data_IF_298248858448
#
_entry.id   IF_298248858448
#
_cell.length_a   1.000
_cell.length_b   1.000
_cell.length_c   1.000
_cell.angle_alpha   90.00
_cell.angle_beta   90.00
_cell.angle_gamma   90.00
#
_symmetry.space_group_name_H-M   'P 1'
#
loop_
_entity.id
_entity.type
_entity.pdbx_description
1 polymer ?
#
# COMPACT_ATOMS: atom_id res chain seq x y z
N UNK A 1 4.48 18.22 -42.38
CA UNK A 1 5.73 17.87 -41.53
C UNK A 1 5.34 18.47 -40.39
N UNK A 2 4.98 20.10 -40.66
CA UNK A 2 4.87 20.45 -39.36
C UNK A 2 4.06 20.31 -38.13
N UNK A 3 2.61 19.67 -38.30
CA UNK A 3 1.87 18.93 -37.33
C UNK A 3 2.58 17.53 -36.71
N UNK A 4 3.17 16.87 -37.23
CA UNK A 4 4.03 15.76 -36.55
C UNK A 4 4.79 16.08 -35.50
N UNK A 5 5.64 17.13 -36.03
CA UNK A 5 6.59 17.77 -34.96
C UNK A 5 5.89 18.62 -33.93
N UNK A 6 4.45 19.18 -33.77
CA UNK A 6 3.90 19.56 -32.97
C UNK A 6 3.71 18.83 -31.98
N UNK A 7 3.15 17.38 -32.70
CA UNK A 7 2.77 16.40 -31.54
C UNK A 7 3.62 15.82 -30.89
N UNK A 8 5.15 15.46 -31.79
CA UNK A 8 5.85 14.69 -30.90
C UNK A 8 6.37 15.76 -29.34
N UNK A 9 6.78 17.12 -30.17
CA UNK A 9 7.08 18.04 -28.97
C UNK A 9 5.80 18.21 -27.75
N UNK A 10 4.80 18.42 -28.11
CA UNK A 10 3.50 18.13 -27.02
C UNK A 10 3.78 17.03 -26.08
N UNK A 11 4.11 15.62 -27.00
CA UNK A 11 4.27 14.63 -25.89
C UNK A 11 5.50 14.45 -25.11
N UNK A 12 6.44 15.32 -25.88
CA UNK A 12 7.97 15.66 -24.83
C UNK A 12 7.28 16.08 -23.82
N UNK A 13 6.99 17.09 -23.93
CA UNK A 13 6.70 18.63 -22.55
C UNK A 13 5.57 17.45 -21.70
N UNK A 14 4.66 16.42 -21.89
CA UNK A 14 3.73 16.38 -20.98
C UNK A 14 4.66 15.53 -20.49
N UNK A 15 5.71 14.30 -21.03
CA UNK A 15 6.71 12.98 -20.49
C UNK A 15 7.54 14.02 -19.49
N UNK A 16 8.05 15.01 -19.80
CA UNK A 16 9.00 15.89 -19.37
C UNK A 16 7.98 17.04 -17.70
N UNK A 17 6.92 17.02 -17.74
CA UNK A 17 6.45 17.39 -16.79
C UNK A 17 5.46 16.31 -15.62
N UNK A 18 5.97 15.26 -16.50
CA UNK A 18 4.74 13.95 -15.27
C UNK A 18 6.06 13.44 -14.67
N UNK A 19 7.15 13.28 -15.19
CA UNK A 19 8.53 12.95 -14.53
C UNK A 19 8.60 13.99 -12.87
N UNK A 20 8.50 14.87 -12.61
CA UNK A 20 8.94 15.18 -11.36
C UNK A 20 8.36 14.71 -10.00
N UNK A 21 8.98 13.81 -9.63
CA UNK A 21 9.56 13.53 -8.53
C UNK A 21 9.96 14.40 -7.49
N UNK A 22 9.11 15.01 -6.72
CA UNK A 22 9.83 15.78 -6.09
C UNK A 22 9.81 14.85 -4.70
N UNK A 23 10.80 14.32 -4.16
CA UNK A 23 11.05 13.65 -2.72
C UNK A 23 10.34 15.08 -1.88
N UNK A 24 9.30 14.88 -1.11
CA UNK A 24 8.96 15.55 0.29
C UNK A 24 9.38 14.35 1.14
N UNK A 25 10.55 15.24 1.97
CA UNK A 25 10.73 15.04 3.46
C UNK A 25 10.11 13.96 3.84
N UNK A 26 10.59 12.93 4.68
CA UNK A 26 9.28 12.38 5.83
C UNK A 26 9.17 13.60 6.99
N UNK A 27 7.80 13.28 7.48
CA UNK A 27 7.12 14.28 8.25
C UNK A 27 6.95 12.94 9.11
N UNK A 28 8.17 12.58 10.02
CA UNK A 28 8.29 11.72 11.32
C UNK A 28 6.48 11.83 12.13
N UNK A 29 5.87 11.06 11.91
CA UNK A 29 4.81 10.97 12.92
C UNK A 29 5.58 10.04 14.14
N UNK A 30 5.01 10.40 15.63
CA UNK A 30 5.08 9.54 16.85
C UNK A 30 4.97 8.01 16.02
N UNK A 31 6.22 7.15 17.09
CA UNK A 31 6.09 5.85 16.78
C UNK A 31 5.28 5.20 16.89
N UNK A 32 4.33 5.65 18.15
CA UNK A 32 2.64 5.47 18.45
C UNK A 32 2.11 5.68 17.57
N UNK A 33 1.56 6.91 16.92
CA UNK A 33 0.57 7.04 15.85
C UNK A 33 1.17 6.01 14.33
N UNK A 34 2.58 6.09 13.66
CA UNK A 34 2.62 5.04 12.91
C UNK A 34 2.04 3.64 13.40
N UNK A 35 2.78 2.64 14.17
CA UNK A 35 2.01 1.81 15.10
C UNK A 35 0.69 1.66 14.74
N UNK A 36 -0.41 2.51 15.42
CA UNK A 36 -1.85 2.50 14.81
C UNK A 36 -2.23 2.33 13.56
N UNK A 37 -1.79 3.08 12.51
CA UNK A 37 -1.36 3.20 11.21
C UNK A 37 -1.64 1.83 11.06
N UNK A 38 -0.27 1.24 10.88
CA UNK A 38 0.09 0.18 10.22
C UNK A 38 -0.82 -1.49 10.38
N UNK A 39 -0.67 -1.51 11.89
CA UNK A 39 -2.02 -2.81 12.44
C UNK A 39 -3.08 -2.38 11.66
N UNK A 40 -4.09 -1.79 11.99
CA UNK A 40 -5.28 -1.62 11.33
C UNK A 40 -5.37 -1.41 9.49
N UNK A 41 -4.13 -0.94 8.82
CA UNK A 41 -3.97 -1.17 7.57
C UNK A 41 -3.95 -2.82 7.24
N UNK A 42 -2.80 -3.05 8.00
CA UNK A 42 -2.73 -4.32 7.35
C UNK A 42 -3.64 -5.73 8.10
N UNK A 43 -4.73 -5.06 9.38
CA UNK A 43 -5.78 -5.55 9.99
C UNK A 43 -6.67 -6.02 8.51
N UNK A 44 -6.86 -4.80 7.96
CA UNK A 44 -8.01 -4.89 7.14
C UNK A 44 -7.02 -5.00 5.59
N UNK A 45 -6.50 -5.30 5.22
CA UNK A 45 -5.71 -5.95 4.01
C UNK A 45 -5.87 -7.91 4.33
N UNK A 46 -5.35 -7.99 5.50
CA UNK A 46 -5.43 -9.61 5.82
C UNK A 46 -6.91 -9.90 5.71
N UNK A 47 -7.84 -9.04 6.65
CA UNK A 47 -9.16 -9.47 6.36
C UNK A 47 -9.62 -9.62 5.09
N UNK A 48 -9.49 -8.72 4.26
CA UNK A 48 -9.74 -8.59 2.60
C UNK A 48 -9.09 -10.19 2.06
N UNK A 49 -8.60 -10.18 2.14
CA UNK A 49 -7.20 -11.62 1.60
C UNK A 49 -7.79 -13.00 2.27
N UNK A 50 -8.22 -13.11 3.27
CA UNK A 50 -9.31 -14.04 3.96
C UNK A 50 -10.29 -14.36 3.45
N UNK A 51 -11.07 -13.21 3.08
CA UNK A 51 -12.67 -13.17 2.28
C UNK A 51 -11.95 -13.61 1.27
N UNK A 52 -11.48 -13.38 -0.04
CA UNK A 52 -10.99 -13.29 -1.08
C UNK A 52 -10.47 -14.99 -0.91
N UNK A 53 -9.66 -15.44 -0.73
CA UNK A 53 -9.30 -16.80 -0.20
C UNK A 53 -10.04 -18.20 -0.16
N UNK A 54 -11.34 -17.42 0.77
CA UNK A 54 -12.89 -18.49 0.67
C UNK A 54 -12.80 -18.61 -0.16
N UNK A 55 -13.02 -17.31 -1.40
CA UNK A 55 -14.10 -17.41 -2.91
C UNK A 55 -13.19 -18.26 -3.91
N UNK A 56 -11.72 -17.76 -3.79
CA UNK A 56 -10.73 -18.06 -5.18
C UNK A 56 -9.83 -18.89 -4.51
N UNK A 57 -9.28 -19.07 -3.71
CA UNK A 57 -8.13 -19.93 -3.22
C UNK A 57 -8.13 -21.17 -2.91
N UNK A 58 -9.14 -22.22 -3.66
CA UNK A 58 -9.08 -23.51 -3.05
C UNK A 58 -7.79 -24.20 -4.06
N UNK A 59 -7.60 -23.81 -5.40
CA UNK A 59 -6.68 -24.08 -6.12
C UNK A 59 -4.88 -23.30 -5.76
N UNK A 60 -5.06 -22.73 -4.97
CA UNK A 60 -3.70 -22.14 -4.49
C UNK A 60 -2.87 -23.08 -3.44
N UNK A 61 -1.42 -23.21 -3.37
CA UNK A 61 -0.65 -23.81 -3.19
C UNK A 61 -0.38 -22.90 -1.66
N UNK A 62 0.01 -23.24 -0.36
CA UNK A 62 0.04 -22.98 1.15
C UNK A 62 1.32 -21.84 0.40
N UNK A 63 2.29 -22.21 -0.14
CA UNK A 63 3.05 -21.34 -0.78
C UNK A 63 2.56 -19.86 -1.10
N UNK A 64 1.62 -20.21 -2.18
CA UNK A 64 1.03 -19.06 -2.96
C UNK A 64 0.55 -18.03 -1.68
N UNK A 65 -0.52 -18.67 -0.86
CA UNK A 65 -1.41 -17.94 -0.15
C UNK A 65 -0.91 -17.44 0.74
N UNK A 66 0.55 -17.72 1.58
CA UNK A 66 1.46 -17.38 1.91
C UNK A 66 2.41 -16.42 1.45
N UNK A 67 2.85 -16.10 0.60
CA UNK A 67 2.74 -14.79 -0.57
C UNK A 67 2.08 -13.68 -0.97
N UNK A 68 0.50 -13.86 -0.38
CA UNK A 68 -0.08 -12.91 -0.49
C UNK A 68 -0.08 -12.26 0.54
N UNK A 69 -0.27 -12.73 1.43
CA UNK A 69 0.18 -11.89 3.25
C UNK A 69 0.98 -11.24 3.03
N UNK A 70 2.49 -11.59 2.09
CA UNK A 70 3.67 -11.27 1.94
C UNK A 70 3.31 -9.60 1.03
N UNK A 71 2.46 -10.03 0.56
CA UNK A 71 2.24 -8.83 -0.55
C UNK A 71 1.48 -7.54 0.18
N UNK A 72 0.20 -8.17 1.05
CA UNK A 72 -0.10 -6.98 1.87
C UNK A 72 1.04 -6.14 2.92
N UNK A 73 1.71 -6.78 3.49
CA UNK A 73 2.62 -6.38 3.96
C UNK A 73 3.73 -4.91 3.07
N UNK A 74 4.07 -5.58 2.18
CA UNK A 74 4.57 -5.14 0.49
C UNK A 74 4.23 -3.58 0.47
N UNK A 75 2.40 -3.86 -0.33
CA UNK A 75 2.27 -3.14 -0.52
C UNK A 75 1.93 -1.87 0.56
N UNK A 76 1.84 -2.29 1.59
CA UNK A 76 1.46 -1.30 2.61
C UNK A 76 2.88 -0.21 2.99
N UNK A 77 4.02 -0.87 2.36
CA UNK A 77 5.32 -0.08 2.76
C UNK A 77 6.03 0.60 1.20
N UNK A 78 5.22 0.35 0.31
CA UNK A 78 5.51 0.83 -1.06
C UNK A 78 4.45 1.80 -1.21
N UNK A 79 3.08 2.32 -0.72
CA UNK A 79 2.72 3.06 -0.77
C UNK A 79 2.28 3.96 0.49
N UNK A 80 3.33 3.67 1.63
CA UNK A 80 3.11 4.60 2.81
C UNK A 80 3.11 5.82 2.56
N UNK A 81 3.76 6.38 1.91
CA UNK A 81 3.79 7.87 1.22
C UNK A 81 2.81 8.57 1.25
N UNK A 82 1.78 8.02 0.50
CA UNK A 82 0.77 8.19 -0.07
C UNK A 82 -0.57 7.83 1.25
N UNK A 83 -0.29 6.74 1.95
CA UNK A 83 -1.16 6.93 3.35
C UNK A 83 -0.75 8.18 3.90
N UNK A 84 0.58 8.58 4.56
CA UNK A 84 0.62 9.45 5.01
C UNK A 84 0.48 10.90 4.27
N UNK A 85 0.06 11.22 3.25
CA UNK A 85 -0.43 12.36 2.45
C UNK A 85 -2.02 11.97 2.98
N UNK A 86 -2.30 11.37 2.82
CA UNK A 86 -4.13 11.08 3.00
C UNK A 86 -4.39 11.43 4.75
N UNK A 87 -3.44 10.61 5.30
CA UNK A 87 -3.35 10.99 6.85
C UNK A 87 -3.26 12.12 7.54
N UNK A 88 -2.42 13.02 7.07
CA UNK A 88 -1.89 14.54 6.74
C UNK A 88 -3.37 15.28 6.82
N UNK A 89 -3.62 15.01 5.44
CA UNK A 89 -4.94 15.65 5.45
C UNK A 89 -6.15 15.62 6.30
N UNK A 90 -6.46 14.58 6.51
CA UNK A 90 -7.62 14.17 7.52
C UNK A 90 -7.36 14.87 8.83
N UNK A 91 -6.07 14.63 9.19
CA UNK A 91 -5.65 14.54 10.54
C UNK A 91 -5.76 16.50 10.72
N UNK A 92 -5.42 17.20 9.54
CA UNK A 92 -5.45 18.82 9.77
C UNK A 92 -7.07 19.34 9.80
N UNK A 93 -7.97 18.30 9.36
CA UNK A 93 -9.00 18.79 9.76
C UNK A 93 -9.64 18.85 10.89
N UNK A 94 -9.14 17.77 12.17
CA UNK A 94 -9.80 18.04 13.00
C UNK A 94 -9.83 19.07 14.19
N UNK A 95 -9.20 19.95 13.63
CA UNK A 95 -9.27 21.45 14.81
C UNK A 95 -8.77 21.52 16.01
N UNK A 96 -7.84 20.04 16.21
CA UNK A 96 -7.65 19.59 17.16
C UNK A 96 -5.83 19.09 17.47
N UNK A 97 -5.54 18.75 18.75
CA UNK A 97 -3.99 17.47 18.52
C UNK A 97 -4.77 16.46 18.27
N UNK A 98 -3.97 15.67 17.41
CA UNK A 98 -4.29 14.58 17.08
C UNK A 98 -3.98 13.27 18.82
N UNK A 99 -4.52 12.12 18.50
CA UNK A 99 -4.76 10.84 19.48
C UNK A 99 -4.34 9.65 18.59
N UNK A 100 -4.48 8.89 19.64
CA UNK A 100 -3.71 7.44 18.99
C UNK A 100 -5.51 7.13 17.88
N UNK A 101 -6.39 7.25 18.59
CA UNK A 101 -7.83 6.68 17.80
C UNK A 101 -7.98 7.51 16.82
N UNK A 102 -7.79 8.94 16.64
CA UNK A 102 -7.38 9.19 15.56
C UNK A 102 -6.86 8.56 13.90
N UNK A 103 -5.79 7.93 14.14
CA UNK A 103 -4.83 7.13 13.40
C UNK A 103 -4.65 5.82 13.42
N UNK A 104 -5.67 5.72 14.28
CA UNK A 104 -6.37 3.85 14.31
C UNK A 104 -7.52 4.31 13.49
N UNK A 105 -8.42 5.28 13.39
CA UNK A 105 -9.67 4.84 12.46
C UNK A 105 -9.24 5.30 10.96
N UNK A 106 -7.99 6.12 10.80
CA UNK A 106 -7.52 6.74 9.70
C UNK A 106 -6.88 5.16 9.08
N UNK A 107 -6.36 4.52 9.90
CA UNK A 107 -6.02 3.17 9.46
C UNK A 107 -6.80 2.26 9.23
N UNK A 108 -7.86 1.85 10.03
CA UNK A 108 -8.92 0.88 9.70
C UNK A 108 -9.48 1.36 8.10
N UNK A 109 -9.78 2.90 8.03
CA UNK A 109 -10.45 3.92 7.09
C UNK A 109 -9.72 3.27 5.30
N UNK A 110 -8.34 3.43 5.60
CA UNK A 110 -7.41 2.58 4.09
C UNK A 110 -7.61 1.46 4.32
N UNK A 111 -7.28 0.53 5.11
CA UNK A 111 -7.89 -1.18 4.76
C UNK A 111 -8.96 -1.53 4.35
N UNK A 112 -9.60 -0.49 4.53
CA UNK A 112 -11.54 -0.78 3.97
C UNK A 112 -10.82 -0.63 2.99
N UNK A 113 -11.22 0.76 2.52
CA UNK A 113 -11.26 1.58 1.11
C UNK A 113 -10.83 0.81 0.19
N UNK A 114 -8.87 0.89 0.09
CA UNK A 114 -8.13 0.16 -0.53
C UNK A 114 -8.96 -1.22 -1.34
N UNK A 115 -9.01 -1.50 -2.75
CA UNK A 115 -9.65 -3.07 -3.38
C UNK A 115 -8.69 -3.39 -3.83
N UNK A 116 -7.74 -3.81 -2.92
CA UNK A 116 -6.51 -4.60 -3.15
C UNK A 116 -6.74 -6.08 -3.50
N UNK A 117 -7.85 -6.85 -3.37
CA UNK A 117 -8.31 -7.84 -4.01
C UNK A 117 -8.36 -8.07 -5.57
N UNK A 118 -8.27 -7.04 -6.17
CA UNK A 118 -8.20 -6.75 -7.53
C UNK A 118 -7.05 -6.70 -8.14
N UNK A 119 -5.71 -6.78 -7.10
CA UNK A 119 -4.21 -7.57 -7.68
C UNK A 119 -4.26 -8.84 -7.02
N UNK A 120 -4.77 -9.56 -6.07
CA UNK A 120 -4.72 -10.68 -5.87
C UNK A 120 -5.34 -11.68 -7.16
N UNK A 121 -6.29 -10.97 -7.22
CA UNK A 121 -7.36 -11.80 -9.03
C UNK A 121 -6.38 -11.37 -9.67
N UNK A 122 -5.73 -10.58 -10.47
CA UNK A 122 -4.40 -10.06 -11.21
C UNK A 122 -2.88 -10.77 -11.08
N UNK A 123 -2.71 -11.29 -9.95
CA UNK A 123 -1.74 -11.96 -9.78
C UNK A 123 -1.79 -13.37 -10.28
N UNK A 124 -2.96 -13.92 -9.24
CA UNK A 124 -3.52 -15.00 -9.78
C UNK A 124 -3.65 -15.65 -11.21
N UNK A 125 -4.50 -14.91 -12.12
CA UNK A 125 -5.04 -14.70 -13.03
C UNK A 125 -4.22 -14.88 -14.46
N UNK A 126 -2.77 -13.89 -14.06
CA UNK A 126 -1.82 -13.66 -14.59
C UNK A 126 -0.24 -14.66 -14.42
N UNK A 127 -0.69 -15.45 -13.23
CA UNK A 127 0.51 -16.26 -13.40
C UNK A 127 1.97 -15.46 -12.62
N UNK A 128 1.45 -14.62 -11.74
CA UNK A 128 2.19 -13.20 -11.42
C UNK A 128 2.62 -13.40 -9.80
N UNK A 129 2.61 -14.61 -9.49
CA UNK A 129 2.45 -14.71 -7.51
C UNK A 129 4.06 -14.64 -7.88
N UNK A 130 5.02 -13.60 -7.01
CA UNK A 130 5.93 -13.95 -7.05
C UNK A 130 6.87 -15.68 -5.96
N UNK A 131 7.49 -16.13 -6.91
CA UNK A 131 8.49 -16.81 -6.30
C UNK A 131 8.96 -16.58 -5.08
N UNK A 132 8.57 -17.44 -3.92
CA UNK A 132 8.69 -17.27 -2.36
C UNK A 132 10.34 -17.34 -1.91
N UNK A 133 10.64 -16.18 -1.18
CA UNK A 133 11.87 -16.13 -1.14
C UNK A 133 12.32 -15.93 0.39
N UNK A 134 13.44 -15.93 1.14
CA UNK A 134 14.00 -15.91 2.64
C UNK A 134 13.59 -14.48 2.91
N UNK A 135 13.68 -13.22 2.04
CA UNK A 135 13.15 -12.23 3.01
C UNK A 135 12.27 -12.19 3.04
N UNK A 136 10.95 -12.79 2.49
CA UNK A 136 9.69 -12.41 2.38
C UNK A 136 8.99 -13.12 3.60
N UNK A 137 9.83 -13.86 4.46
CA UNK A 137 9.84 -14.98 5.56
C UNK A 137 10.02 -13.79 6.62
N UNK A 138 10.80 -13.20 6.50
CA UNK A 138 11.98 -12.43 7.60
C UNK A 138 10.53 -11.14 7.73
N UNK A 139 10.03 -10.67 6.68
CA UNK A 139 9.05 -9.70 6.40
C UNK A 139 7.74 -10.20 7.60
N UNK A 140 7.55 -11.04 6.86
CA UNK A 140 5.71 -11.60 7.57
C UNK A 140 6.11 -12.38 8.59
N UNK A 141 7.40 -12.62 9.39
CA UNK A 141 7.20 -12.83 10.76
C UNK A 141 7.64 -11.94 11.86
N UNK A 142 8.11 -10.21 11.54
CA UNK A 142 7.55 -9.16 11.91
C UNK A 142 6.13 -8.77 12.68
N UNK A 143 5.93 -8.54 13.74
CA UNK A 143 5.19 -8.08 14.34
C UNK A 143 4.23 -6.89 13.43
N UNK A 144 3.05 -6.18 13.21
CA UNK A 144 2.57 -5.44 12.36
C UNK A 144 3.25 -3.91 12.78
N UNK A 145 3.11 -3.52 13.69
CA UNK A 145 3.54 -2.37 14.28
C UNK A 145 5.38 -2.46 13.82
N UNK A 146 6.32 -3.10 13.90
CA UNK A 146 7.85 -3.44 13.33
C UNK A 146 7.79 -3.50 11.96
N UNK A 147 6.78 -3.73 11.10
CA UNK A 147 7.20 -3.35 9.93
C UNK A 147 7.77 -1.93 9.45
N UNK A 148 8.97 -1.73 8.87
CA UNK A 148 9.59 -1.05 8.97
C UNK A 148 9.40 -0.39 7.68
N UNK A 149 8.85 0.84 7.32
CA UNK A 149 8.33 2.13 6.72
C UNK A 149 9.44 2.69 5.72
N UNK A 150 9.34 3.39 4.69
CA UNK A 150 10.11 4.72 4.38
C UNK A 150 9.39 5.90 4.56
#
# INVERSE_FOLDING_TARGET
MKLLVLCVLSMMVTMAVSRRWHFTAHRRISRRFEAALKVQIILGFDKKLATWLARYGKNLSAIHKKTLYFYNRRHMQTHWQSYMRFTEKDIRKLGRPPNSNDYTRIGAEIGRRIPIELMYSFMVRRNMIPRWRPYMGVLLSKRKEDIPVN
#
